data_IF_083642093743
#
_entry.id   IF_083642093743
#
_cell.length_a   1.000
_cell.length_b   1.000
_cell.length_c   1.000
_cell.angle_alpha   90.00
_cell.angle_beta   90.00
_cell.angle_gamma   90.00
#
_symmetry.space_group_name_H-M   'P 1'
#
loop_
_entity.id
_entity.type
_entity.pdbx_description
1 polymer ?
#
# COMPACT_ATOMS: atom_id res chain seq x y z
N UNK A 1 -55.96 -3.34 -25.26
CA UNK A 1 -55.37 -4.19 -24.81
C UNK A 1 -53.81 -4.09 -25.04
N UNK A 2 -52.99 -3.70 -24.05
CA UNK A 2 -51.60 -4.09 -24.14
C UNK A 2 -50.32 -5.16 -24.18
N UNK A 3 -49.42 -5.49 -24.71
CA UNK A 3 -48.67 -6.23 -24.19
C UNK A 3 -47.45 -5.62 -24.36
N UNK A 4 -46.53 -5.49 -22.91
CA UNK A 4 -45.47 -4.49 -22.61
C UNK A 4 -44.49 -5.85 -22.57
N UNK A 5 -43.86 -5.88 -23.90
CA UNK A 5 -42.68 -6.60 -24.00
C UNK A 5 -41.73 -6.42 -23.12
N UNK A 6 -41.03 -6.88 -22.43
CA UNK A 6 -40.44 -6.92 -21.03
C UNK A 6 -38.66 -6.36 -21.99
N UNK A 7 -38.07 -5.61 -21.75
CA UNK A 7 -37.09 -4.66 -22.13
C UNK A 7 -36.23 -5.85 -21.10
N UNK A 8 -35.39 -6.81 -21.36
CA UNK A 8 -34.36 -7.60 -21.28
C UNK A 8 -32.85 -6.39 -21.46
N UNK A 9 -32.57 -5.38 -19.84
CA UNK A 9 -31.67 -4.74 -19.95
C UNK A 9 -30.61 -5.69 -19.52
N UNK A 10 -29.06 -5.59 -21.13
CA UNK A 10 -28.19 -6.22 -20.63
C UNK A 10 -27.56 -5.96 -19.47
N UNK A 11 -27.65 -5.91 -18.20
CA UNK A 11 -26.59 -5.81 -16.48
C UNK A 11 -25.05 -5.87 -17.24
N UNK A 12 -24.65 -5.06 -17.88
CA UNK A 12 -23.15 -5.21 -17.42
C UNK A 12 -22.83 -4.18 -16.19
N UNK A 13 -22.86 -5.24 -15.63
CA UNK A 13 -21.76 -4.81 -14.46
C UNK A 13 -20.33 -4.89 -14.62
N UNK A 14 -19.93 -4.21 -14.76
CA UNK A 14 -18.18 -3.59 -15.45
C UNK A 14 -17.67 -2.74 -15.13
N UNK A 15 -17.11 -2.33 -14.08
CA UNK A 15 -16.37 -1.67 -13.59
C UNK A 15 -16.92 -0.36 -12.87
N UNK A 16 -17.94 0.13 -13.85
CA UNK A 16 -18.20 1.69 -13.39
C UNK A 16 -19.18 1.80 -12.16
N UNK A 17 -20.18 0.84 -11.95
CA UNK A 17 -20.51 1.04 -10.85
C UNK A 17 -19.90 1.44 -9.26
N UNK A 18 -18.67 1.06 -9.63
CA UNK A 18 -17.96 1.22 -8.39
C UNK A 18 -17.33 2.83 -8.18
N UNK A 19 -16.97 3.17 -9.78
CA UNK A 19 -16.54 4.79 -9.85
C UNK A 19 -17.72 5.70 -9.49
N UNK A 20 -19.12 5.09 -9.51
CA UNK A 20 -20.13 5.93 -9.42
C UNK A 20 -20.51 6.19 -8.01
N UNK A 21 -20.38 5.08 -6.79
CA UNK A 21 -20.79 4.97 -6.22
C UNK A 21 -19.88 5.75 -5.12
N UNK A 22 -18.63 6.35 -5.25
CA UNK A 22 -17.82 7.38 -4.44
C UNK A 22 -18.56 8.65 -4.74
N UNK A 23 -19.29 8.76 -5.55
CA UNK A 23 -19.78 10.85 -5.39
C UNK A 23 -21.20 10.96 -5.15
N UNK A 24 -21.85 9.47 -5.06
CA UNK A 24 -23.70 9.46 -4.13
C UNK A 24 -23.08 9.67 -2.92
N UNK A 25 -22.03 9.01 -2.99
CA UNK A 25 -21.98 8.63 -0.81
C UNK A 25 -22.05 10.08 -0.38
N UNK A 26 -20.95 10.87 -1.11
CA UNK A 26 -20.53 12.48 -0.69
C UNK A 26 -21.43 12.97 -0.66
N UNK A 27 -22.35 13.08 -1.21
CA UNK A 27 -23.07 14.13 -1.63
C UNK A 27 -24.33 13.89 -0.80
N UNK A 28 -24.58 12.70 -0.01
CA UNK A 28 -25.64 12.58 1.09
C UNK A 28 -24.91 12.60 2.66
N UNK A 29 -23.81 13.37 3.02
CA UNK A 29 -23.66 13.74 4.10
C UNK A 29 -23.95 12.73 5.89
N UNK A 30 -23.42 11.42 5.40
CA UNK A 30 -23.75 10.50 6.01
C UNK A 30 -22.56 9.84 6.09
N UNK A 31 -21.48 10.31 5.71
CA UNK A 31 -19.89 10.22 5.84
C UNK A 31 -19.60 11.54 6.60
N UNK A 32 -19.69 11.92 8.24
CA UNK A 32 -18.49 12.74 8.90
C UNK A 32 -17.26 11.83 9.19
N UNK A 33 -16.34 11.90 8.40
CA UNK A 33 -15.32 12.58 9.45
C UNK A 33 -14.94 11.11 10.47
N UNK A 34 -14.24 10.29 10.14
CA UNK A 34 -13.05 9.26 10.53
C UNK A 34 -11.86 8.55 9.23
N UNK A 35 -12.64 8.18 8.41
CA UNK A 35 -11.95 7.98 7.41
C UNK A 35 -11.04 8.61 6.33
N UNK A 36 -11.45 9.71 6.39
CA UNK A 36 -9.83 10.58 5.68
C UNK A 36 -8.70 10.70 7.02
N UNK A 37 -8.58 9.79 7.71
CA UNK A 37 -7.06 8.82 8.02
C UNK A 37 -6.20 9.35 6.97
N UNK A 38 -5.85 10.42 6.77
CA UNK A 38 -4.43 10.64 5.54
C UNK A 38 -3.45 9.48 5.72
N UNK A 39 -3.91 8.40 4.57
CA UNK A 39 -3.57 7.18 4.81
C UNK A 39 -1.43 7.39 4.91
N UNK A 40 -1.31 8.40 4.81
CA UNK A 40 0.25 8.97 5.18
C UNK A 40 0.27 8.89 7.14
N UNK A 41 -0.83 8.97 7.64
CA UNK A 41 -0.72 9.13 8.98
C UNK A 41 -0.86 7.82 9.67
N UNK A 42 -1.42 6.79 8.82
CA UNK A 42 -1.51 5.52 9.29
C UNK A 42 -0.31 4.92 9.46
N UNK A 43 0.67 5.02 8.39
CA UNK A 43 1.81 4.65 7.91
C UNK A 43 3.01 5.51 8.39
N UNK A 44 2.67 6.85 8.92
CA UNK A 44 3.63 8.07 9.91
C UNK A 44 4.71 7.34 11.00
N UNK A 45 5.20 6.22 10.58
CA UNK A 45 6.30 5.69 11.90
C UNK A 45 7.58 5.55 10.57
N UNK A 46 8.54 6.50 12.07
CA UNK A 46 9.46 6.15 11.45
C UNK A 46 10.71 5.35 10.26
N UNK A 47 10.14 4.05 10.30
CA UNK A 47 10.83 3.13 9.86
C UNK A 47 10.19 3.33 8.24
N UNK A 48 9.21 3.49 7.88
CA UNK A 48 9.64 4.05 6.59
C UNK A 48 10.18 5.30 6.14
N UNK A 49 10.93 6.23 6.73
CA UNK A 49 11.93 6.96 6.87
C UNK A 49 13.46 6.28 6.10
N UNK A 50 13.47 6.77 4.68
CA UNK A 50 14.87 6.39 4.45
C UNK A 50 16.46 6.35 5.09
N UNK A 51 16.32 7.07 6.04
CA UNK A 51 17.35 7.36 7.28
C UNK A 51 17.27 6.79 8.46
N UNK A 52 16.46 6.04 8.71
CA UNK A 52 15.81 4.97 10.12
C UNK A 52 17.19 4.16 10.25
N UNK A 53 17.25 3.36 9.06
CA UNK A 53 18.19 2.40 9.32
C UNK A 53 19.99 2.48 9.65
N UNK A 54 20.01 3.77 9.42
CA UNK A 54 21.19 4.62 9.91
C UNK A 54 21.47 4.58 11.14
N UNK A 55 20.51 4.83 12.08
CA UNK A 55 20.22 4.91 13.43
C UNK A 55 21.19 3.35 14.50
N UNK A 56 20.58 2.63 13.59
CA UNK A 56 21.18 0.98 14.11
C UNK A 56 22.22 0.47 14.44
N UNK A 57 22.89 1.72 13.86
CA UNK A 57 24.70 1.17 13.72
C UNK A 57 25.70 -0.02 13.75
N UNK A 58 26.32 -0.16 14.03
CA UNK A 58 27.50 -1.43 13.74
C UNK A 58 26.86 -3.00 13.72
N UNK A 59 26.34 -3.20 13.32
CA UNK A 59 25.00 -4.25 13.49
C UNK A 59 24.06 -4.20 13.41
N UNK A 60 23.01 -3.49 12.86
CA UNK A 60 22.18 -3.27 12.73
C UNK A 60 22.02 -4.29 11.16
N UNK A 61 20.79 -5.46 11.55
CA UNK A 61 20.48 -6.46 10.55
C UNK A 61 19.90 -5.64 9.37
N UNK A 62 20.36 -5.37 8.35
CA UNK A 62 19.97 -5.32 6.81
C UNK A 62 19.92 -5.90 5.54
N UNK A 63 19.05 -5.76 4.91
CA UNK A 63 18.74 -6.40 3.54
C UNK A 63 20.24 -6.24 2.96
N UNK A 64 20.41 -7.36 1.73
CA UNK A 64 21.68 -7.28 1.06
C UNK A 64 21.37 -6.40 -0.17
N UNK A 65 22.07 -5.86 -0.90
CA UNK A 65 22.00 -4.90 -1.54
C UNK A 65 20.71 -5.76 -2.93
N UNK A 66 21.72 -6.89 -3.31
CA UNK A 66 20.78 -7.99 -3.77
C UNK A 66 19.37 -8.36 -3.62
N UNK A 67 18.73 -8.76 -2.54
CA UNK A 67 17.62 -9.18 -1.65
C UNK A 67 16.73 -6.95 -1.77
N UNK A 68 17.21 -6.38 -1.34
CA UNK A 68 16.42 -5.32 -1.66
C UNK A 68 16.10 -4.62 -3.01
N UNK A 69 16.67 -5.04 -4.36
CA UNK A 69 16.53 -4.86 -5.05
C UNK A 69 15.66 -5.92 -5.92
N UNK A 70 15.93 -7.17 -5.14
CA UNK A 70 14.72 -7.67 -6.05
C UNK A 70 13.16 -7.35 -5.17
N UNK A 71 12.67 -6.88 -3.63
CA UNK A 71 11.96 -6.36 -3.09
C UNK A 71 11.76 -5.46 -3.62
N UNK A 72 12.32 -4.01 -4.19
CA UNK A 72 12.33 -3.14 -4.51
C UNK A 72 11.38 -3.32 -6.11
N UNK A 73 11.73 -4.24 -7.04
CA UNK A 73 11.49 -4.24 -8.00
C UNK A 73 9.76 -5.09 -7.82
N UNK A 74 9.82 -6.06 -7.19
CA UNK A 74 8.27 -6.68 -6.40
C UNK A 74 7.59 -5.78 -6.39
N UNK A 75 7.68 -4.28 -5.25
CA UNK A 75 7.10 -3.58 -5.15
C UNK A 75 6.34 -2.42 -5.73
N UNK A 76 7.57 -2.47 -7.40
CA UNK A 76 7.05 -1.39 -7.98
C UNK A 76 6.71 -1.89 -9.23
N UNK A 77 6.74 -3.48 -9.12
CA UNK A 77 5.46 -4.25 -10.27
C UNK A 77 4.34 -4.62 -9.80
N UNK A 78 4.25 -4.72 -8.15
CA UNK A 78 2.65 -4.38 -7.35
C UNK A 78 1.54 -3.74 -7.98
N UNK A 79 2.44 -2.25 -8.56
CA UNK A 79 1.04 -1.40 -9.61
C UNK A 79 1.06 -2.30 -10.56
N UNK A 80 -0.33 -2.50 -10.91
CA UNK A 80 -0.84 -3.21 -11.98
C UNK A 80 -1.34 -1.94 -13.21
N UNK A 81 -1.74 -1.70 -14.37
CA UNK A 81 -2.42 -1.36 -15.30
C UNK A 81 -3.76 -1.41 -14.95
N UNK A 82 -4.35 -2.91 -14.58
CA UNK A 82 -5.81 -3.45 -14.76
C UNK A 82 -6.05 -3.70 -13.63
N UNK A 83 -4.95 -4.93 -12.62
CA UNK A 83 -5.32 -5.00 -11.12
C UNK A 83 -4.07 -4.87 -10.39
N UNK A 84 -3.95 -4.29 -9.39
CA UNK A 84 -3.13 -4.31 -8.71
C UNK A 84 -2.91 -5.43 -7.82
N UNK A 85 -2.01 -6.29 -7.58
CA UNK A 85 -0.91 -7.38 -6.83
C UNK A 85 -0.53 -7.00 -5.12
N UNK A 86 -1.88 -6.91 -4.34
CA UNK A 86 -1.71 -6.19 -2.79
C UNK A 86 -0.71 -7.24 -1.83
N UNK A 87 -1.02 -8.89 -2.47
CA UNK A 87 -0.65 -9.72 -2.05
C UNK A 87 0.77 -9.82 -2.41
N UNK A 88 1.18 -9.43 -3.17
CA UNK A 88 2.65 -9.35 -3.56
C UNK A 88 3.19 -8.15 -2.90
N UNK A 89 2.77 -7.26 -2.54
CA UNK A 89 2.88 -5.94 -1.40
C UNK A 89 3.12 -6.73 0.23
N UNK A 90 2.13 -7.51 0.11
CA UNK A 90 2.13 -7.90 1.75
C UNK A 90 3.65 -9.12 2.29
N UNK A 91 3.57 -10.09 0.98
CA UNK A 91 4.84 -11.09 0.67
C UNK A 91 6.26 -10.31 1.03
N UNK A 92 6.52 -9.39 0.45
CA UNK A 92 7.55 -8.43 0.59
C UNK A 92 7.73 -7.92 2.14
N UNK A 93 6.67 -7.56 2.93
CA UNK A 93 6.62 -6.92 4.33
C UNK A 93 6.86 -8.22 4.55
N UNK A 94 6.40 -9.63 4.83
CA UNK A 94 6.04 -10.54 5.72
C UNK A 94 7.84 -11.27 5.82
N UNK A 95 8.68 -10.51 4.82
CA UNK A 95 10.01 -11.37 4.62
C UNK A 95 10.93 -10.28 5.22
N UNK A 96 10.63 -9.21 6.08
CA UNK A 96 11.23 -8.18 6.76
C UNK A 96 11.02 -8.78 8.53
N UNK A 97 12.27 -8.88 8.84
CA UNK A 97 12.79 -9.19 10.04
C UNK A 97 13.07 -8.19 11.34
N UNK A 98 13.19 -7.05 10.55
CA UNK A 98 13.19 -5.65 11.52
C UNK A 98 12.73 -4.79 10.76
N UNK A 99 12.74 -3.50 11.45
CA UNK A 99 11.84 -2.35 10.94
C UNK A 99 13.53 -1.69 10.01
N UNK A 100 14.43 -1.50 10.81
CA UNK A 100 15.65 -1.13 10.12
C UNK A 100 15.79 -1.89 8.43
N UNK A 101 15.25 -2.91 8.54
CA UNK A 101 15.35 -3.23 6.76
C UNK A 101 13.91 -2.95 6.12
N UNK A 102 12.57 -2.59 6.64
CA UNK A 102 12.33 -1.63 6.12
C UNK A 102 12.55 -0.32 5.46
N UNK A 103 12.92 0.33 6.51
CA UNK A 103 13.90 1.85 6.29
C UNK A 103 15.11 1.42 4.77
N UNK A 104 15.64 0.41 4.78
CA UNK A 104 16.55 0.32 4.08
C UNK A 104 15.97 -0.25 3.06
N UNK A 105 14.74 -0.84 2.52
CA UNK A 105 14.20 -0.93 1.66
C UNK A 105 13.52 0.73 1.19
N UNK A 106 13.26 1.24 1.68
CA UNK A 106 12.45 2.76 1.52
C UNK A 106 13.88 3.39 0.89
N UNK A 107 14.78 3.23 1.68
CA UNK A 107 16.14 4.05 0.88
C UNK A 107 16.59 3.62 -0.55
N UNK A 108 16.35 2.01 -0.37
CA UNK A 108 16.84 1.28 -1.98
C UNK A 108 15.95 1.76 -3.18
N UNK A 109 14.75 1.78 -2.37
CA UNK A 109 13.40 1.84 -3.64
C UNK A 109 13.36 3.60 -4.06
N UNK A 110 13.34 4.54 -3.32
CA UNK A 110 13.60 5.60 -3.28
C UNK A 110 14.77 6.25 -4.69
N UNK A 111 16.26 5.61 -3.77
CA UNK A 111 17.10 5.52 -5.17
C UNK A 111 17.40 4.81 -6.29
N UNK A 112 16.37 4.27 -6.49
CA UNK A 112 15.96 2.76 -8.14
C UNK A 112 14.79 3.77 -8.76
N UNK A 113 14.06 4.28 -8.12
CA UNK A 113 12.33 5.04 -8.77
C UNK A 113 12.39 6.17 -8.70
N UNK A 114 12.98 6.69 -7.78
CA UNK A 114 13.02 8.61 -7.77
C UNK A 114 11.91 8.67 -6.96
N UNK A 115 11.27 7.82 -6.23
CA UNK A 115 10.02 8.03 -5.52
C UNK A 115 9.78 7.53 -4.31
N UNK A 116 9.26 8.04 -3.05
CA UNK A 116 9.01 7.58 -2.06
C UNK A 116 8.37 6.26 -1.69
N UNK A 117 8.81 5.24 -1.01
CA UNK A 117 7.90 4.22 -0.94
C UNK A 117 6.28 4.58 -0.31
N UNK A 118 6.57 4.73 0.77
CA UNK A 118 5.13 4.65 1.21
C UNK A 118 4.26 6.22 0.44
N UNK A 119 5.06 6.87 0.14
CA UNK A 119 3.84 7.80 -1.61
C UNK A 119 3.64 7.08 -2.65
N UNK A 120 4.79 5.79 -2.82
CA UNK A 120 4.39 4.79 -3.55
C UNK A 120 3.04 4.01 -3.71
N UNK A 121 3.09 3.34 -2.29
CA UNK A 121 2.22 2.47 -1.61
C UNK A 121 1.05 3.27 -1.34
N UNK A 122 0.66 4.36 -1.43
CA UNK A 122 -0.62 5.14 -1.22
C UNK A 122 -1.08 5.42 -2.28
N UNK A 123 -0.38 5.39 -3.43
CA UNK A 123 -0.84 5.91 -4.72
C UNK A 123 -1.78 4.99 -5.19
N UNK A 124 -1.95 3.59 -5.17
CA UNK A 124 -2.57 2.68 -5.35
C UNK A 124 -3.53 1.27 -4.24
N UNK A 125 -2.48 1.13 -3.47
CA UNK A 125 -3.03 0.15 -2.07
C UNK A 125 -4.59 1.72 -0.96
N UNK A 126 -5.29 1.09 -0.55
CA UNK A 126 -6.38 1.68 -0.23
C UNK A 126 -6.07 1.73 1.21
N UNK A 127 -6.98 2.48 2.40
CA UNK A 127 -6.37 2.48 3.73
C UNK A 127 -6.14 0.81 4.54
N UNK A 128 -7.11 0.17 4.30
CA UNK A 128 -7.19 -1.05 4.49
C UNK A 128 -5.94 -1.64 4.53
N UNK A 129 -5.74 -2.40 3.05
CA UNK A 129 -4.31 -2.40 2.49
C UNK A 129 -3.19 -1.86 3.33
N UNK A 130 -3.04 -0.45 3.37
CA UNK A 130 -1.89 0.58 4.48
C UNK A 130 -1.91 -0.16 5.68
N UNK A 131 -3.21 -0.72 6.41
CA UNK A 131 -3.06 -1.26 7.83
C UNK A 131 -2.91 -2.17 7.82
N UNK A 132 -3.22 -3.25 6.92
CA UNK A 132 -2.31 -4.81 6.85
C UNK A 132 -1.15 -4.24 6.39
N UNK A 133 -0.61 -3.89 5.86
CA UNK A 133 1.43 -3.29 5.76
C UNK A 133 1.62 -3.10 7.23
N UNK A 134 1.10 -2.25 8.05
CA UNK A 134 1.04 -1.78 9.24
C UNK A 134 1.04 -2.57 10.24
N UNK A 135 0.26 -3.78 9.92
CA UNK A 135 -0.10 -4.84 11.21
C UNK A 135 1.22 -5.90 10.97
N UNK A 136 1.59 -5.92 9.82
CA UNK A 136 2.37 -6.85 9.46
C UNK A 136 4.32 -6.45 9.99
N UNK A 137 4.53 -5.01 9.68
CA UNK A 137 5.67 -3.95 9.92
C UNK A 137 5.69 -3.52 11.39
N UNK A 138 4.16 -3.86 12.21
CA UNK A 138 4.62 -3.12 13.70
C UNK A 138 4.92 -3.60 14.51
N UNK A 139 4.52 -5.54 15.00
CA UNK A 139 5.37 -5.91 15.64
C UNK A 139 6.65 -6.09 15.44
N UNK A 140 7.58 -6.00 14.31
CA UNK A 140 8.81 -6.07 14.19
C UNK A 140 10.20 -4.94 14.87
N UNK A 141 10.55 -5.92 15.26
CA UNK A 141 12.11 -4.60 16.31
C UNK A 141 12.19 -4.07 15.52
N UNK A 142 12.69 -2.99 16.15
CA UNK A 142 13.35 -1.36 15.59
C UNK A 142 14.68 -1.73 14.56
N UNK A 143 15.55 -2.33 15.93
CA UNK A 143 17.03 -3.29 15.29
C UNK A 143 17.22 -4.60 15.90
N UNK A 144 17.91 -5.24 15.14
CA UNK A 144 18.16 -6.26 16.16
C UNK A 144 19.31 -6.83 17.00
N UNK A 145 19.29 -6.83 17.79
CA UNK A 145 20.56 -6.78 19.60
C UNK A 145 21.07 -8.72 19.02
#
# INVERSE_FOLDING_TARGET
>A
MSKNTEYIVPVAIGLGALFFFRQIAQAFGLIKSADDVNAASLINANYFDPKFWKQGGAGAMILTDAGAKIYAKQLYNAKGLVNDDEAAVYDVFKRMKTKSQVSYLSDKFSLYYNTDLISYLQSFLNPDELLKVKTIVNPLPNFKV
#
